data_IF_517659285083
#
_entry.id   IF_517659285083
#
_cell.length_a   1.000
_cell.length_b   1.000
_cell.length_c   1.000
_cell.angle_alpha   90.00
_cell.angle_beta   90.00
_cell.angle_gamma   90.00
#
_symmetry.space_group_name_H-M   'P 1'
#
loop_
_entity.id
_entity.type
_entity.pdbx_description
1 polymer ?
#
# COMPACT_ATOMS: atom_id res chain seq x y z
N UNK A 1 -9.88 0.47 8.84
CA UNK A 1 -10.91 0.80 7.31
C UNK A 1 -9.71 0.52 6.37
N UNK A 2 -10.44 -0.32 5.29
CA UNK A 2 -9.09 -0.57 3.93
C UNK A 2 -10.71 -0.57 2.83
N UNK A 3 -9.92 0.22 1.92
CA UNK A 3 -10.66 0.33 -0.05
C UNK A 3 -9.44 -0.20 -0.58
N UNK A 4 -9.89 -0.88 -2.03
CA UNK A 4 -8.93 -1.47 -2.80
C UNK A 4 -9.82 -0.93 -3.96
N UNK A 5 -9.26 -0.53 -5.17
CA UNK A 5 -10.16 -1.18 -6.93
C UNK A 5 -9.45 -2.03 -7.26
N UNK A 6 -10.27 -2.99 -8.34
CA UNK A 6 -10.08 -3.70 -9.15
C UNK A 6 -8.40 -3.21 -9.85
N UNK A 7 -7.51 -3.35 -10.30
CA UNK A 7 -6.63 -3.14 -11.36
C UNK A 7 -7.06 -2.65 -12.55
N UNK A 8 -8.29 -3.28 -13.40
CA UNK A 8 -8.86 -2.66 -14.10
C UNK A 8 -10.19 -1.84 -14.48
N UNK A 9 -10.63 -1.24 -12.77
CA UNK A 9 -11.31 0.06 -12.28
C UNK A 9 -12.84 -0.27 -12.47
N UNK A 10 -12.67 -1.58 -12.52
CA UNK A 10 -14.57 -1.87 -13.08
C UNK A 10 -14.76 -2.40 -11.30
N UNK A 11 -14.07 -2.31 -10.32
CA UNK A 11 -14.61 -2.69 -9.15
C UNK A 11 -14.07 -1.56 -7.57
N UNK A 12 -14.52 -1.58 -7.12
CA UNK A 12 -14.19 -1.28 -5.49
C UNK A 12 -14.59 -2.69 -4.56
N UNK A 13 -13.17 -2.31 -3.68
CA UNK A 13 -13.38 -3.34 -2.27
C UNK A 13 -13.56 -1.72 -1.33
N UNK A 14 -14.57 -2.06 -0.16
CA UNK A 14 -14.20 -1.31 0.76
C UNK A 14 -14.93 -2.48 1.87
N UNK A 15 -13.89 -2.08 3.30
CA UNK A 15 -13.94 -2.33 4.58
C UNK A 15 -14.32 -1.23 5.65
N UNK A 16 -15.81 -2.10 6.33
CA UNK A 16 -15.72 -1.21 6.99
C UNK A 16 -15.88 -1.75 8.68
N UNK A 17 -16.40 -0.96 9.60
CA UNK A 17 -16.27 -1.16 11.42
C UNK A 17 -17.53 -2.54 11.25
N UNK A 18 -18.39 -2.34 10.50
CA UNK A 18 -19.92 -2.89 10.75
C UNK A 18 -19.96 -4.75 9.89
N UNK A 19 -18.23 -5.47 10.15
CA UNK A 19 -17.85 -6.30 9.60
C UNK A 19 -18.10 -6.83 8.55
N UNK A 20 -18.52 -5.98 7.09
CA UNK A 20 -18.62 -6.25 5.91
C UNK A 20 -17.31 -6.30 5.03
N UNK A 21 -17.17 -7.13 4.18
CA UNK A 21 -16.18 -6.25 2.99
C UNK A 21 -16.99 -5.89 1.84
N UNK A 22 -17.69 -5.38 1.48
CA UNK A 22 -18.93 -4.51 0.11
C UNK A 22 -17.88 -4.49 -1.28
N UNK A 23 -18.18 -4.98 -1.99
CA UNK A 23 -17.92 -5.03 -3.39
C UNK A 23 -19.03 -4.55 -4.14
N UNK A 24 -18.48 -3.34 -5.13
CA UNK A 24 -19.03 -2.41 -6.13
C UNK A 24 -18.81 -2.50 -7.16
N UNK A 25 -19.25 -2.82 -8.33
CA UNK A 25 -19.62 -2.46 -9.90
C UNK A 25 -19.51 -1.19 -9.62
N UNK A 26 -18.53 -0.38 -10.91
CA UNK A 26 -18.38 1.06 -11.52
C UNK A 26 -18.28 1.13 -12.63
N UNK A 27 -19.60 2.23 -13.44
CA UNK A 27 -19.91 3.01 -12.73
C UNK A 27 -21.37 2.85 -11.91
N UNK A 28 -22.08 1.51 -12.44
CA UNK A 28 -23.32 1.26 -12.03
C UNK A 28 -23.29 0.95 -10.83
N UNK A 29 -24.19 1.00 -9.52
CA UNK A 29 -24.15 0.66 -8.09
C UNK A 29 -24.40 -0.65 -8.07
N UNK A 30 -24.27 -1.44 -8.39
CA UNK A 30 -24.66 -3.01 -8.44
C UNK A 30 -24.24 -3.51 -7.49
N UNK A 31 -24.66 -4.09 -5.76
CA UNK A 31 -23.70 -3.96 -4.79
C UNK A 31 -23.76 -5.97 -4.69
N UNK A 32 -22.52 -6.52 -3.80
CA UNK A 32 -22.45 -7.95 -3.69
C UNK A 32 -21.64 -7.69 -2.39
N UNK A 33 -22.22 -7.93 -0.95
CA UNK A 33 -21.91 -7.96 0.20
C UNK A 33 -21.06 -9.14 0.50
N UNK A 34 -19.23 -9.39 0.29
CA UNK A 34 -19.12 -10.56 1.17
C UNK A 34 -19.02 -10.18 2.90
N UNK A 35 -20.12 -11.55 3.25
CA UNK A 35 -20.13 -11.20 4.95
C UNK A 35 -18.68 -11.17 5.11
N UNK A 36 -18.56 -10.50 6.33
CA UNK A 36 -16.72 -10.07 7.04
C UNK A 36 -16.80 -11.10 8.30
N UNK A 37 -16.04 -11.78 8.71
CA UNK A 37 -16.16 -12.22 10.06
C UNK A 37 -15.84 -11.60 11.60
N UNK A 38 -14.76 -10.91 11.15
CA UNK A 38 -14.61 -9.70 12.45
C UNK A 38 -14.39 -8.48 12.26
N UNK A 39 -13.94 -7.49 12.94
CA UNK A 39 -13.35 -6.44 13.08
C UNK A 39 -12.16 -6.24 12.00
N UNK A 40 -11.64 -5.22 11.58
CA UNK A 40 -11.01 -4.90 10.94
C UNK A 40 -10.52 -5.74 9.36
N UNK A 41 -11.98 -6.02 8.67
CA UNK A 41 -11.65 -6.58 7.30
C UNK A 41 -10.67 -5.79 6.65
N UNK A 42 -9.93 -6.73 5.98
CA UNK A 42 -9.42 -5.73 4.45
C UNK A 42 -9.23 -7.17 2.96
N UNK A 43 -9.27 -6.04 2.25
CA UNK A 43 -9.54 -6.75 0.58
C UNK A 43 -8.70 -6.69 0.31
N UNK A 44 -7.81 -7.61 -0.80
CA UNK A 44 -6.98 -7.13 -1.71
C UNK A 44 -7.52 -8.07 -3.27
N UNK A 45 -7.93 -6.67 -4.68
CA UNK A 45 -7.71 -7.70 -5.80
C UNK A 45 -6.46 -8.27 -6.09
N UNK A 46 -6.79 -9.45 -6.87
CA UNK A 46 -5.64 -10.17 -8.21
C UNK A 46 -5.05 -9.24 -9.19
N UNK A 47 -4.39 -9.27 -9.77
CA UNK A 47 -3.36 -8.37 -10.97
C UNK A 47 -4.74 -8.56 -11.90
N UNK A 48 -4.90 -9.56 -12.10
CA UNK A 48 -5.90 -9.91 -13.18
C UNK A 48 -7.42 -9.80 -13.24
N UNK A 49 -7.92 -8.54 -11.68
CA UNK A 49 -9.36 -8.37 -11.65
C UNK A 49 -10.17 -9.32 -11.40
N UNK A 50 -9.97 -10.78 -11.27
CA UNK A 50 -10.66 -11.54 -11.28
C UNK A 50 -11.10 -12.42 -9.84
N UNK A 51 -10.22 -12.05 -8.99
CA UNK A 51 -9.74 -12.40 -7.41
C UNK A 51 -9.97 -11.75 -6.55
N UNK A 52 -10.77 -11.48 -5.51
CA UNK A 52 -10.56 -11.32 -4.06
C UNK A 52 -9.79 -11.88 -3.03
N UNK A 53 -8.52 -11.32 -1.96
CA UNK A 53 -8.23 -12.06 -1.13
C UNK A 53 -9.22 -11.18 0.27
N UNK A 54 -9.60 -11.93 0.95
CA UNK A 54 -10.03 -11.27 2.12
C UNK A 54 -9.42 -11.69 3.07
N UNK A 55 -9.28 -10.67 3.97
CA UNK A 55 -8.68 -10.95 5.18
C UNK A 55 -8.70 -10.39 6.54
N UNK A 56 -8.83 -10.88 7.93
CA UNK A 56 -9.10 -9.64 9.25
C UNK A 56 -8.70 -10.56 10.52
N UNK A 57 -8.52 -9.59 11.39
CA UNK A 57 -7.41 -9.70 12.25
C UNK A 57 -8.07 -10.95 12.77
N UNK A 58 -9.33 -11.75 13.56
CA UNK A 58 -9.50 -12.53 14.00
C UNK A 58 -10.41 -13.32 12.92
N UNK A 59 -10.23 -13.62 11.93
CA UNK A 59 -10.35 -14.47 10.85
C UNK A 59 -9.70 -15.18 9.81
N UNK A 60 -9.99 -16.25 9.29
CA UNK A 60 -9.24 -16.89 8.28
C UNK A 60 -9.02 -15.97 7.00
N UNK A 61 -7.86 -16.27 6.10
CA UNK A 61 -7.60 -15.54 4.69
C UNK A 61 -8.21 -16.59 3.59
N UNK A 62 -9.42 -16.33 2.94
CA UNK A 62 -9.79 -16.76 2.02
C UNK A 62 -10.07 -15.72 0.40
N UNK A 63 -9.59 -16.80 -0.66
CA UNK A 63 -9.82 -16.40 -1.84
C UNK A 63 -11.40 -16.28 -2.32
N UNK A 64 -11.66 -15.04 -3.12
CA UNK A 64 -13.12 -15.28 -3.63
C UNK A 64 -13.14 -15.29 -4.70
N UNK A 65 -13.91 -16.41 -6.03
CA UNK A 65 -13.96 -15.94 -7.17
C UNK A 65 -14.96 -14.52 -7.42
N UNK A 66 -14.52 -13.32 -8.52
CA UNK A 66 -15.16 -12.63 -8.62
C UNK A 66 -16.43 -12.59 -9.62
N UNK A 67 -16.29 -13.72 -10.37
CA UNK A 67 -17.31 -14.03 -12.00
C UNK A 67 -18.55 -15.06 -10.66
N UNK A 68 -18.52 -16.26 -9.96
CA UNK A 68 -19.12 -16.72 -9.18
C UNK A 68 -19.23 -16.42 -8.03
N UNK A 69 -18.85 -14.86 -7.64
CA UNK A 69 -19.36 -14.94 -6.21
C UNK A 69 -18.89 -15.58 -4.88
N UNK A 70 -18.19 -16.68 -5.27
CA UNK A 70 -17.85 -17.63 -3.87
C UNK A 70 -16.31 -17.67 -3.80
N UNK A 71 -16.35 -18.65 -2.66
CA UNK A 71 -15.14 -18.76 -1.97
C UNK A 71 -14.09 -19.85 -3.11
N UNK A 72 -12.99 -19.69 -3.37
CA UNK A 72 -12.27 -20.45 -4.18
C UNK A 72 -11.01 -21.03 -3.39
N UNK A 73 -11.05 -22.13 -3.77
CA UNK A 73 -9.32 -23.00 -3.01
C UNK A 73 -9.79 -22.98 -1.15
N UNK A 74 -8.57 -23.37 -0.58
CA UNK A 74 -8.84 -23.70 0.54
C UNK A 74 -8.53 -22.32 1.58
N UNK A 75 -9.43 -22.53 3.06
CA UNK A 75 -9.81 -21.48 3.57
C UNK A 75 -8.40 -21.43 4.50
N UNK A 76 -7.69 -20.28 4.62
CA UNK A 76 -5.92 -20.30 5.24
C UNK A 76 -6.07 -20.11 6.62
N UNK A 77 -5.34 -20.99 7.60
CA UNK A 77 -5.75 -20.62 9.12
C UNK A 77 -5.08 -19.89 9.71
N UNK A 78 -4.90 -18.58 9.14
CA UNK A 78 -4.39 -17.69 9.73
C UNK A 78 -4.81 -16.34 10.61
N UNK A 79 -4.70 -16.71 11.79
CA UNK A 79 -4.78 -15.60 13.06
C UNK A 79 -3.96 -14.18 12.55
N UNK A 80 -4.82 -13.57 13.44
CA UNK A 80 -4.03 -12.03 13.15
C UNK A 80 -3.70 -11.22 11.54
N UNK A 81 -4.31 -11.74 10.64
CA UNK A 81 -3.37 -11.40 9.45
C UNK A 81 -3.79 -9.74 9.38
N UNK A 82 -3.15 -9.23 9.08
CA UNK A 82 -3.01 -7.40 9.04
C UNK A 82 -3.13 -7.02 7.24
N UNK A 83 -2.79 -8.02 7.08
CA UNK A 83 -2.40 -7.61 5.07
C UNK A 83 -2.33 -9.24 4.96
N UNK A 84 -2.58 -9.38 3.47
CA UNK A 84 -2.87 -10.62 2.70
C UNK A 84 -3.11 -9.77 1.24
N UNK A 85 -2.28 -10.67 0.23
CA UNK A 85 -2.70 -10.43 -1.15
C UNK A 85 -1.87 -11.16 -2.39
N UNK A 86 -2.56 -11.53 -3.32
CA UNK A 86 -1.51 -12.95 -4.24
C UNK A 86 -0.65 -12.09 -4.63
N UNK A 87 0.18 -13.64 -4.87
CA UNK A 87 1.23 -12.85 -5.59
C UNK A 87 1.24 -12.51 -6.73
N UNK A 88 1.65 -11.99 -7.87
CA UNK A 88 1.59 -11.60 -9.25
C UNK A 88 1.57 -12.91 -10.21
N UNK A 89 2.57 -13.61 -9.72
CA UNK A 89 1.75 -15.35 -10.85
C UNK A 89 0.35 -15.92 -10.25
N UNK A 90 -0.17 -15.23 -9.32
CA UNK A 90 -1.44 -15.86 -8.94
C UNK A 90 -1.32 -17.18 -8.35
N UNK A 91 -0.75 -17.71 -7.77
CA UNK A 91 0.01 -19.15 -7.47
C UNK A 91 -0.53 -19.01 -5.44
N UNK A 92 0.18 -18.17 -5.01
CA UNK A 92 0.32 -18.01 -3.78
C UNK A 92 -0.16 -16.65 -2.82
N UNK A 93 -0.14 -16.62 -1.89
CA UNK A 93 -0.67 -15.66 -0.94
C UNK A 93 0.32 -14.97 0.13
N UNK A 94 0.64 -14.04 -0.12
CA UNK A 94 1.59 -13.63 0.96
C UNK A 94 0.70 -12.90 1.81
N UNK A 95 0.79 -13.33 2.95
CA UNK A 95 0.54 -12.99 3.93
C UNK A 95 1.35 -12.24 5.46
N UNK A 96 1.13 -10.94 5.74
CA UNK A 96 1.54 -10.59 7.00
C UNK A 96 0.39 -11.02 8.26
N UNK A 97 1.17 -11.52 9.10
CA UNK A 97 0.06 -11.55 10.29
C UNK A 97 0.99 -11.23 11.68
N UNK A 98 -0.09 -11.48 12.81
CA UNK A 98 0.57 -11.56 13.79
C UNK A 98 0.47 -13.17 14.45
N UNK A 99 1.97 -13.85 14.84
CA UNK A 99 1.71 -14.70 15.83
C UNK A 99 0.58 -14.59 17.19
N UNK A 100 0.37 -15.96 17.58
CA UNK A 100 -0.10 -16.37 18.92
C UNK A 100 0.58 -15.43 20.26
N UNK A 101 1.85 -15.38 20.23
CA UNK A 101 2.65 -14.29 21.00
C UNK A 101 3.19 -13.13 20.74
N UNK A 102 2.03 -12.70 19.69
CA UNK A 102 2.43 -11.12 19.40
C UNK A 102 3.25 -10.39 18.43
N UNK A 103 4.06 -11.65 17.79
CA UNK A 103 5.11 -11.57 17.28
C UNK A 103 4.75 -11.03 15.91
N UNK A 104 5.24 -10.56 14.71
CA UNK A 104 4.78 -10.39 13.22
C UNK A 104 5.65 -11.70 12.59
N UNK A 105 4.77 -12.09 11.74
CA UNK A 105 5.27 -13.19 10.68
C UNK A 105 5.00 -12.79 9.24
N UNK A 106 5.55 -12.97 8.33
CA UNK A 106 5.36 -13.37 7.05
C UNK A 106 5.57 -14.46 6.56
N UNK A 107 4.47 -14.81 5.99
CA UNK A 107 3.91 -16.30 5.41
C UNK A 107 3.77 -15.65 4.16
N UNK A 108 3.95 -17.13 3.14
CA UNK A 108 3.58 -17.27 1.58
C UNK A 108 2.75 -18.68 2.19
N UNK A 109 1.51 -18.99 1.11
CA UNK A 109 0.70 -20.41 1.62
C UNK A 109 0.04 -20.26 -0.13
N UNK A 110 0.23 -21.47 -0.36
CA UNK A 110 -0.89 -21.98 -1.41
C UNK A 110 -2.39 -22.07 -1.43
N UNK A 111 -3.16 -20.89 -1.68
CA UNK A 111 -3.89 -20.76 -1.72
C UNK A 111 -5.26 -21.63 -2.07
N UNK A 112 -4.96 -22.76 -3.07
CA UNK A 112 -5.67 -23.83 -3.26
C UNK A 112 -5.63 -24.92 -2.54
N UNK A 113 -4.78 -25.22 -1.81
CA UNK A 113 -4.51 -26.40 -0.71
C UNK A 113 -4.28 -26.14 0.25
N UNK A 114 -3.98 -24.75 0.98
CA UNK A 114 -4.01 -24.58 2.49
C UNK A 114 -2.46 -24.38 2.77
N UNK A 115 -1.48 -24.75 2.32
CA UNK A 115 -0.36 -25.15 2.71
C UNK A 115 -0.06 -24.00 2.97
N UNK A 116 1.00 -23.73 4.40
CA UNK A 116 2.23 -23.13 4.19
C UNK A 116 3.40 -23.53 4.01
N UNK A 117 3.76 -22.33 3.04
CA UNK A 117 4.86 -22.88 2.33
C UNK A 117 5.90 -21.96 2.47
N UNK A 118 5.96 -20.98 3.56
CA UNK A 118 7.00 -20.15 3.89
C UNK A 118 6.90 -19.50 4.94
N UNK A 119 7.25 -19.19 6.00
CA UNK A 119 7.12 -18.36 6.97
C UNK A 119 8.96 -17.47 7.33
N UNK A 120 8.29 -16.55 7.53
CA UNK A 120 9.72 -15.68 7.67
C UNK A 120 9.48 -15.09 9.17
N UNK A 121 9.74 -15.38 10.51
CA UNK A 121 9.84 -14.54 11.67
C UNK A 121 10.24 -13.23 11.75
N UNK A 122 9.71 -12.16 12.05
CA UNK A 122 10.00 -10.71 12.42
C UNK A 122 10.12 -10.49 13.70
N UNK A 123 11.26 -9.44 14.24
CA UNK A 123 11.33 -9.24 15.66
C UNK A 123 9.41 -8.20 16.02
N UNK A 124 9.18 -8.73 16.91
CA UNK A 124 8.28 -7.99 17.42
C UNK A 124 8.31 -6.41 17.36
N UNK A 125 7.40 -6.15 16.57
CA UNK A 125 7.59 -4.27 16.73
C UNK A 125 7.30 -3.88 18.34
N UNK A 126 8.15 -2.94 18.27
CA UNK A 126 8.32 -2.11 19.83
C UNK A 126 6.94 -1.76 20.43
N UNK A 127 5.72 -1.41 19.42
CA UNK A 127 4.36 -1.20 19.56
C UNK A 127 3.31 -2.16 18.76
N UNK A 128 2.46 -2.19 19.38
CA UNK A 128 1.38 -3.14 18.92
C UNK A 128 0.79 -2.24 17.47
N UNK A 129 0.93 -1.39 17.07
CA UNK A 129 0.54 -0.84 15.70
C UNK A 129 1.23 -0.64 14.25
N UNK A 130 2.55 -0.83 15.00
CA UNK A 130 3.14 -1.49 13.53
C UNK A 130 2.83 -2.37 12.24
N UNK A 131 1.68 -1.92 11.44
CA UNK A 131 1.75 -3.35 10.63
C UNK A 131 2.56 -3.15 9.46
N UNK A 132 3.04 -4.29 9.25
CA UNK A 132 3.75 -5.08 7.98
C UNK A 132 3.54 -4.64 6.64
N UNK A 133 4.25 -3.94 6.18
CA UNK A 133 3.86 -3.93 4.90
C UNK A 133 4.40 -4.86 4.12
N UNK A 134 3.90 -5.24 2.70
CA UNK A 134 4.33 -6.39 1.75
C UNK A 134 4.22 -5.05 0.07
N UNK A 135 5.66 -5.38 -0.31
CA UNK A 135 5.29 -4.76 -1.52
C UNK A 135 6.64 -6.04 -2.40
N UNK A 136 5.83 -6.00 -4.06
CA UNK A 136 6.10 -6.78 -5.04
C UNK A 136 7.04 -6.28 -5.96
N UNK A 137 8.43 -7.06 -6.32
CA UNK A 137 8.81 -6.45 -7.75
C UNK A 137 7.35 -6.40 -8.69
N UNK A 138 7.74 -5.62 -9.93
CA UNK A 138 6.48 -5.94 -10.96
C UNK A 138 6.66 -7.37 -12.14
N UNK A 139 7.98 -7.90 -11.65
CA UNK A 139 7.97 -9.57 -12.29
C UNK A 139 7.47 -10.61 -11.08
N UNK A 140 7.28 -10.21 -10.26
CA UNK A 140 6.71 -10.96 -8.63
C UNK A 140 7.71 -11.95 -8.44
N UNK A 141 9.00 -11.53 -8.76
CA UNK A 141 10.32 -12.48 -7.97
C UNK A 141 10.33 -12.11 -6.41
N UNK A 142 10.51 -11.01 -6.22
CA UNK A 142 10.59 -10.56 -5.31
C UNK A 142 9.82 -9.76 -4.22
N UNK A 143 10.11 -10.28 -3.08
CA UNK A 143 9.06 -9.34 -2.26
C UNK A 143 9.56 -8.71 -0.74
N UNK A 144 9.25 -6.87 -0.55
CA UNK A 144 10.12 -6.55 -0.06
C UNK A 144 9.12 -6.65 1.47
N UNK A 145 9.06 -6.87 2.43
CA UNK A 145 8.13 -7.01 3.49
C UNK A 145 9.06 -5.84 4.80
N UNK A 146 7.97 -5.17 5.41
CA UNK A 146 9.21 -4.31 6.03
C UNK A 146 8.04 -3.64 7.18
N UNK A 147 8.53 -3.57 8.58
CA UNK A 147 7.81 -2.50 9.52
C UNK A 147 8.16 -1.18 9.77
N UNK A 148 7.33 -0.54 10.07
CA UNK A 148 7.69 0.84 10.53
C UNK A 148 8.83 1.16 11.33
N UNK A 149 9.25 0.25 11.91
CA UNK A 149 10.42 0.03 13.46
C UNK A 149 11.43 -0.40 12.97
N UNK A 150 11.90 -0.79 11.79
CA UNK A 150 13.38 -0.99 10.96
C UNK A 150 13.66 -1.81 10.73
N UNK A 151 12.63 -3.05 10.75
CA UNK A 151 13.10 -4.88 10.21
C UNK A 151 12.60 -4.35 8.66
N UNK A 152 13.33 -4.70 7.46
CA UNK A 152 12.92 -5.48 6.34
C UNK A 152 13.13 -6.46 5.90
N UNK A 153 12.88 -7.17 4.56
CA UNK A 153 13.25 -8.23 4.35
C UNK A 153 13.27 -8.52 2.81
N UNK A 154 13.86 -8.44 1.97
CA UNK A 154 14.32 -9.45 0.55
C UNK A 154 13.52 -10.87 0.80
N UNK A 155 12.57 -11.13 0.16
CA UNK A 155 11.96 -12.29 0.26
C UNK A 155 12.27 -12.94 -1.82
N UNK A 156 13.33 -13.97 -1.97
CA UNK A 156 12.72 -14.83 -3.26
C UNK A 156 11.45 -15.26 -2.99
N UNK A 157 10.50 -15.29 -3.92
CA UNK A 157 9.00 -15.82 -3.62
C UNK A 157 9.42 -16.61 -4.18
N UNK A 158 9.55 -17.05 -5.43
CA UNK A 158 9.61 -18.96 -5.99
C UNK A 158 10.49 -19.86 -5.21
N UNK A 159 11.64 -19.42 -4.94
CA UNK A 159 12.50 -20.08 -3.59
C UNK A 159 12.10 -20.13 -2.78
N UNK A 160 11.54 -19.00 -2.48
CA UNK A 160 10.94 -19.17 -0.49
C UNK A 160 11.89 -19.12 0.45
N UNK A 161 13.06 -18.27 -0.19
CA UNK A 161 13.88 -18.15 0.88
C UNK A 161 14.37 -16.11 1.04
N UNK A 162 15.21 -15.92 2.20
CA UNK A 162 15.55 -14.70 2.29
C UNK A 162 16.42 -14.53 1.45
N UNK A 163 16.40 -13.19 0.90
CA UNK A 163 17.62 -12.88 0.01
C UNK A 163 18.41 -11.82 1.10
N UNK A 164 17.82 -10.71 1.29
CA UNK A 164 18.57 -9.80 2.03
C UNK A 164 17.61 -9.98 3.26
N UNK A 165 18.34 -9.33 4.26
CA UNK A 165 18.08 -8.91 6.04
C UNK A 165 18.37 -7.43 6.48
N UNK A 166 17.80 -6.94 6.77
CA UNK A 166 17.95 -5.33 6.80
C UNK A 166 17.02 -5.06 8.51
N UNK A 167 18.40 -5.15 9.28
CA UNK A 167 18.05 -5.25 10.27
C UNK A 167 19.21 -4.01 11.11
N UNK A 168 18.46 -3.56 11.59
CA UNK A 168 18.91 -2.11 12.56
C UNK A 168 19.25 -2.92 14.21
N UNK A 169 20.46 -3.48 14.55
CA UNK A 169 20.42 -3.42 15.92
C UNK A 169 21.00 -1.82 16.93
N UNK A 170 21.49 -1.15 15.90
CA UNK A 170 21.67 0.27 16.20
C UNK A 170 20.98 1.37 15.48
N UNK A 171 20.97 1.27 14.27
CA UNK A 171 21.22 2.39 12.79
C UNK A 171 19.78 2.74 12.28
N UNK A 172 18.76 1.94 13.21
CA UNK A 172 17.54 2.63 12.74
C UNK A 172 17.22 2.98 11.11
N UNK A 173 17.42 1.87 10.52
CA UNK A 173 16.50 1.90 9.18
C UNK A 173 15.41 1.79 8.82
N UNK A 174 14.65 2.62 7.86
CA UNK A 174 13.10 2.03 8.40
C UNK A 174 13.43 2.13 6.49
N UNK A 175 12.81 1.02 6.17
CA UNK A 175 12.40 1.13 4.71
C UNK A 175 10.80 1.22 4.24
N UNK A 176 10.50 1.80 3.12
CA UNK A 176 9.71 2.79 2.72
C UNK A 176 8.95 1.95 1.21
N UNK A 177 10.11 1.64 0.37
CA UNK A 177 9.47 1.11 -0.73
C UNK A 177 11.00 0.53 -1.57
N UNK A 178 9.95 -0.40 -2.35
CA UNK A 178 11.04 -0.80 -3.30
C UNK A 178 10.58 -0.52 -4.86
N UNK A 179 11.62 -0.92 -5.32
CA UNK A 179 11.47 -0.31 -7.05
C UNK A 179 10.29 -1.54 -7.47
N UNK A 180 10.19 -0.94 -8.82
CA UNK A 180 9.05 -1.77 -9.92
C UNK A 180 10.40 -2.90 -10.13
N UNK A 181 11.96 -2.94 -9.95
CA UNK A 181 12.61 -4.18 -10.69
C UNK A 181 13.04 -5.14 -10.17
N UNK A 182 12.23 -4.56 -8.20
CA UNK A 182 13.08 -5.30 -7.77
C UNK A 182 14.21 -5.49 -6.84
N UNK A 183 15.26 -4.39 -7.63
CA UNK A 183 16.64 -3.98 -6.99
C UNK A 183 17.10 -3.19 -6.84
N UNK A 184 16.28 -2.17 -6.10
CA UNK A 184 16.33 -0.97 -5.09
C UNK A 184 15.26 -0.58 -4.54
N UNK A 185 15.88 -0.45 -2.71
CA UNK A 185 14.98 0.02 -2.10
C UNK A 185 15.40 1.37 -1.14
N UNK A 186 14.02 1.99 -1.02
CA UNK A 186 14.16 3.89 -0.34
C UNK A 186 14.36 3.80 1.01
N UNK A 187 15.57 3.79 1.60
CA UNK A 187 15.06 3.56 3.14
C UNK A 187 15.90 4.78 3.96
N UNK A 188 14.86 5.28 5.15
CA UNK A 188 15.20 6.04 5.39
C UNK A 188 16.20 5.61 6.72
N UNK A 189 17.13 7.12 6.42
CA UNK A 189 18.54 5.94 7.98
C UNK A 189 18.59 7.29 9.30
N UNK A 190 18.06 7.23 10.28
CA UNK A 190 17.71 8.45 11.28
C UNK A 190 19.06 8.48 11.97
N UNK A 191 20.16 7.15 11.61
CA UNK A 191 21.36 7.53 12.78
C UNK A 191 22.60 8.15 11.68
N UNK A 192 22.86 8.00 10.33
CA UNK A 192 23.58 7.41 9.75
C UNK A 192 23.89 8.86 9.87
N UNK A 193 25.62 9.47 9.35
CA UNK A 193 26.10 11.07 9.16
C UNK A 193 26.24 10.27 7.36
N UNK A 194 25.65 11.09 6.84
CA UNK A 194 24.66 12.42 7.23
C UNK A 194 23.37 11.28 7.20
N UNK A 195 22.48 11.70 7.97
CA UNK A 195 20.83 11.46 8.21
C UNK A 195 20.38 11.51 6.75
N UNK A 196 19.38 10.56 6.72
CA UNK A 196 18.05 10.42 5.36
C UNK A 196 17.55 9.78 4.52
N UNK A 197 17.24 9.78 3.55
CA UNK A 197 16.72 9.04 2.47
C UNK A 197 17.92 8.47 1.49
N UNK A 198 18.16 7.05 1.66
CA UNK A 198 19.21 6.19 0.78
C UNK A 198 18.32 5.39 -0.72
N UNK A 199 18.86 5.75 -1.53
CA UNK A 199 18.51 4.25 -2.25
C UNK A 199 19.56 3.25 -1.75
N UNK A 200 19.08 2.22 -1.84
CA UNK A 200 19.92 0.75 -1.25
C UNK A 200 19.79 -0.03 -2.59
N UNK A 201 20.57 -0.42 -3.10
CA UNK A 201 20.88 -1.02 -4.16
C UNK A 201 20.86 -3.11 -3.68
N UNK A 202 19.84 -3.37 -3.87
CA UNK A 202 19.89 -4.96 -3.53
C UNK A 202 20.65 -6.04 -3.84
N UNK A 203 21.16 -5.76 -5.03
CA UNK A 203 21.76 -6.96 -5.58
C UNK A 203 23.72 -6.32 -4.99
N UNK A 204 24.22 -5.15 -5.07
CA UNK A 204 25.50 -4.80 -4.65
C UNK A 204 25.41 -4.38 -3.51
N UNK A 205 24.51 -4.34 -2.69
CA UNK A 205 24.89 -3.96 -1.47
C UNK A 205 25.27 -2.17 -0.82
N UNK A 206 25.03 -1.82 -2.17
CA UNK A 206 25.76 0.11 -2.43
C UNK A 206 24.30 0.51 -2.00
N UNK A 207 24.21 1.72 -0.68
CA UNK A 207 23.35 2.56 -0.36
C UNK A 207 24.31 4.01 -0.43
N UNK A 208 23.52 4.92 -1.64
CA UNK A 208 23.84 6.27 -1.87
C UNK A 208 22.77 7.11 -1.04
N UNK A 209 23.14 8.52 -0.19
CA UNK A 209 22.63 9.08 0.22
C UNK A 209 22.03 9.83 -0.97
N UNK A 210 20.32 10.55 -0.70
CA UNK A 210 19.83 11.45 -1.77
C UNK A 210 19.04 12.74 -1.37
N UNK A 211 18.49 12.38 0.08
CA UNK A 211 18.15 13.55 0.92
C UNK A 211 18.18 13.83 2.39
N UNK A 212 18.64 14.63 2.79
CA UNK A 212 18.60 15.34 4.07
C UNK A 212 17.67 14.75 4.69
N UNK A 213 17.91 14.36 5.71
CA UNK A 213 16.66 13.71 6.82
C UNK A 213 15.50 14.68 7.06
N UNK A 214 14.55 14.28 6.64
CA UNK A 214 13.08 14.93 6.88
C UNK A 214 12.45 14.62 8.38
N UNK A 215 11.89 15.91 8.22
CA UNK A 215 11.30 16.00 10.34
C UNK A 215 10.68 15.02 10.72
N UNK A 216 10.55 13.59 11.18
CA UNK A 216 9.84 12.73 11.99
C UNK A 216 9.67 12.06 10.87
N UNK A 217 9.21 10.53 11.72
CA UNK A 217 9.08 8.82 11.75
C UNK A 217 8.37 8.78 10.68
N UNK A 218 7.41 9.60 10.20
CA UNK A 218 6.15 9.37 9.24
C UNK A 218 6.30 9.67 7.28
N UNK A 219 7.69 9.43 7.27
CA UNK A 219 8.60 9.34 6.34
C UNK A 219 7.55 8.53 5.17
N UNK A 220 6.80 8.74 3.86
CA UNK A 220 6.69 7.95 2.93
C UNK A 220 7.24 8.19 1.65
N UNK A 221 7.89 7.05 1.08
CA UNK A 221 8.56 7.12 -0.54
C UNK A 221 7.88 6.43 -1.36
N UNK A 222 7.63 6.92 -2.32
CA UNK A 222 7.74 5.68 -3.51
C UNK A 222 7.76 6.20 -4.61
N UNK A 223 8.07 5.12 -5.64
CA UNK A 223 9.01 5.41 -6.94
C UNK A 223 7.96 5.44 -8.05
N UNK A 224 7.82 5.90 -9.03
CA UNK A 224 7.68 6.19 -10.14
C UNK A 224 7.12 4.49 -10.78
N UNK A 225 5.98 4.08 -11.53
CA UNK A 225 5.81 2.87 -12.19
C UNK A 225 6.92 2.37 -12.87
N UNK A 226 7.68 3.13 -13.82
CA UNK A 226 8.93 2.95 -14.65
C UNK A 226 10.16 3.04 -13.71
N UNK A 227 10.58 3.40 -12.01
CA UNK A 227 11.57 3.03 -11.24
C UNK A 227 12.32 4.26 -11.53
N UNK A 228 12.48 5.21 -12.19
CA UNK A 228 13.18 6.13 -12.71
C UNK A 228 12.98 7.26 -11.41
N UNK A 229 12.05 7.66 -10.64
CA UNK A 229 11.88 8.46 -10.07
C UNK A 229 11.60 8.02 -8.47
N UNK A 230 12.25 8.80 -7.55
CA UNK A 230 11.10 8.47 -6.22
C UNK A 230 10.51 9.46 -5.73
N UNK A 231 9.49 10.16 -5.43
CA UNK A 231 8.54 10.89 -4.46
C UNK A 231 8.85 10.69 -2.83
N UNK A 232 9.16 11.54 -2.14
CA UNK A 232 9.46 11.65 -0.72
C UNK A 232 8.61 12.86 -0.02
N UNK A 233 7.85 12.09 0.50
CA UNK A 233 6.72 12.85 1.47
C UNK A 233 7.85 13.49 2.34
N UNK A 234 7.70 15.41 3.02
CA UNK A 234 7.95 15.63 3.62
C UNK A 234 7.20 16.58 4.87
N UNK A 235 7.11 17.48 5.85
CA UNK A 235 6.39 18.16 6.61
C UNK A 235 5.51 18.90 5.85
N UNK A 236 6.20 19.70 4.83
CA UNK A 236 5.12 20.61 3.73
C UNK A 236 5.49 20.84 2.32
N UNK A 237 6.25 19.57 1.83
CA UNK A 237 7.08 19.39 0.43
C UNK A 237 6.87 17.90 0.43
N UNK A 238 6.94 17.32 -1.41
CA UNK A 238 7.27 16.82 -2.00
C UNK A 238 8.13 16.95 -2.71
N UNK A 239 9.45 16.04 -2.51
CA UNK A 239 10.55 16.36 -3.03
C UNK A 239 10.53 15.27 -4.17
N UNK A 240 11.34 15.56 -5.36
CA UNK A 240 11.58 13.78 -6.27
C UNK A 240 12.80 14.12 -6.46
N UNK A 241 13.74 12.56 -6.72
CA UNK A 241 14.67 12.36 -6.96
C UNK A 241 15.11 11.34 -8.03
N UNK A 242 15.44 11.16 -9.48
CA UNK A 242 16.03 10.71 -10.02
C UNK A 242 16.87 9.65 -8.82
N UNK A 243 16.36 8.60 -9.54
CA UNK A 243 17.14 6.83 -8.81
C UNK A 243 17.95 6.28 -9.50
N UNK A 244 18.59 6.80 -10.79
CA UNK A 244 19.73 6.99 -11.39
C UNK A 244 20.94 7.48 -10.82
N UNK A 245 20.69 8.73 -10.82
CA UNK A 245 21.89 9.80 -10.68
C UNK A 245 21.73 9.89 -8.94
N UNK A 246 20.60 9.66 -7.91
CA UNK A 246 20.35 10.45 -7.22
C UNK A 246 20.46 11.98 -6.53
N UNK A 247 20.02 12.58 -7.97
CA UNK A 247 19.56 14.17 -7.61
C UNK A 247 18.29 14.78 -7.66
N UNK A 248 18.16 15.23 -6.72
CA UNK A 248 17.06 16.60 -7.07
C UNK A 248 16.12 16.66 -8.37
N UNK A 249 15.64 16.09 -8.62
CA UNK A 249 14.45 16.33 -9.98
C UNK A 249 13.33 16.84 -9.98
N UNK A 250 12.30 17.59 -10.78
CA UNK A 250 11.10 18.26 -10.87
C UNK A 250 11.01 19.68 -9.86
N UNK A 251 10.34 20.26 -9.79
CA UNK A 251 9.62 21.22 -9.16
C UNK A 251 9.46 20.42 -7.55
N UNK A 252 9.74 20.56 -6.87
CA UNK A 252 9.21 19.94 -5.22
C UNK A 252 8.02 20.85 -5.06
N UNK A 253 7.06 20.00 -4.89
CA UNK A 253 5.34 19.94 -4.63
C UNK A 253 4.90 20.70 -3.08
N UNK A 254 4.74 21.95 -3.13
CA UNK A 254 4.60 22.64 -1.97
C UNK A 254 2.98 22.53 -1.38
N UNK A 255 2.78 22.20 -0.09
CA UNK A 255 1.47 21.93 0.77
C UNK A 255 1.74 22.69 1.95
N UNK A 256 0.27 23.36 2.42
CA UNK A 256 0.44 24.03 3.70
C UNK A 256 0.80 23.21 5.03
N UNK A 257 0.79 22.00 4.92
CA UNK A 257 0.86 20.98 6.06
C UNK A 257 1.88 19.29 5.24
N UNK A 258 1.51 18.96 6.32
CA UNK A 258 2.36 17.61 6.57
C UNK A 258 1.50 17.06 5.51
N UNK A 259 2.64 16.20 4.60
CA UNK A 259 2.09 15.22 3.03
C UNK A 259 2.38 13.99 4.09
N UNK A 260 1.05 13.36 3.85
CA UNK A 260 0.89 11.61 4.42
C UNK A 260 1.23 10.72 2.67
N UNK A 261 1.11 11.37 1.98
CA UNK A 261 1.52 10.62 0.33
C UNK A 261 1.49 11.05 -0.71
N UNK A 262 2.58 10.85 -1.32
CA UNK A 262 2.53 10.99 -3.06
C UNK A 262 2.53 10.04 -3.98
N UNK A 263 1.42 9.59 -4.86
CA UNK A 263 1.84 8.69 -5.58
C UNK A 263 1.24 9.31 -7.60
N UNK A 264 2.13 8.28 -8.03
CA UNK A 264 2.34 8.65 -9.30
C UNK A 264 1.38 8.18 -10.38
N UNK A 265 0.78 8.83 -11.38
CA UNK A 265 0.06 8.61 -12.16
C UNK A 265 0.70 7.61 -13.72
N UNK A 266 0.18 6.43 -14.11
CA UNK A 266 0.58 5.48 -14.98
C UNK A 266 1.32 6.08 -16.07
N UNK A 267 0.87 7.05 -16.82
CA UNK A 267 1.71 7.85 -17.58
C UNK A 267 2.97 8.25 -17.31
N UNK A 268 2.87 8.93 -15.93
CA UNK A 268 4.22 9.49 -15.31
C UNK A 268 3.71 10.75 -15.61
N UNK A 269 2.46 11.54 -15.65
CA UNK A 269 2.18 13.31 -16.25
C UNK A 269 2.08 13.52 -14.81
N UNK A 270 1.00 13.17 -13.55
CA UNK A 270 0.64 13.57 -12.82
C UNK A 270 0.87 12.94 -11.63
N UNK A 271 1.13 13.69 -10.45
CA UNK A 271 1.18 13.22 -9.01
C UNK A 271 0.27 13.88 -8.27
N UNK A 272 -0.22 13.34 -7.58
CA UNK A 272 -1.50 12.96 -6.37
C UNK A 272 -0.66 13.17 -5.20
N UNK A 273 -0.81 14.32 -4.52
CA UNK A 273 -0.54 13.97 -3.18
C UNK A 273 -1.95 14.18 -2.04
N UNK A 274 -1.70 14.07 -0.93
CA UNK A 274 -2.64 13.91 0.46
C UNK A 274 -1.94 14.37 1.47
N UNK A 275 -2.41 15.38 2.34
CA UNK A 275 -1.92 15.79 3.59
C UNK A 275 -2.91 15.95 4.59
N UNK A 276 -2.02 16.86 6.49
CA UNK A 276 -3.00 16.49 7.04
C UNK A 276 -3.66 17.88 7.20
N UNK A 277 -4.45 18.59 6.41
CA UNK A 277 -4.62 19.44 5.89
C UNK A 277 -6.19 18.83 5.24
N UNK A 278 -6.26 17.29 5.46
CA UNK A 278 -7.50 16.76 4.85
C UNK A 278 -7.71 17.13 2.86
N UNK A 279 -6.70 17.47 2.30
CA UNK A 279 -6.97 17.61 0.86
C UNK A 279 -6.14 17.01 0.11
N UNK A 280 -6.54 16.60 -0.89
CA UNK A 280 -6.18 15.79 -1.90
C UNK A 280 -5.78 16.89 -2.97
N UNK A 281 -4.65 16.61 -3.86
CA UNK A 281 -3.94 17.71 -5.17
C UNK A 281 -3.56 16.73 -5.82
N UNK A 282 -3.79 17.35 -7.13
CA UNK A 282 -3.16 16.82 -8.32
C UNK A 282 -2.46 17.85 -9.41
N UNK A 283 -1.25 17.17 -9.41
CA UNK A 283 0.00 17.86 -10.13
C UNK A 283 0.78 17.43 -11.34
N UNK A 284 0.57 18.27 -12.27
CA UNK A 284 1.42 17.79 -13.34
C UNK A 284 2.79 18.28 -13.25
N UNK A 285 3.24 16.68 -13.13
CA UNK A 285 4.56 16.37 -12.62
C UNK A 285 5.81 17.10 -13.45
N UNK A 286 5.46 17.34 -14.56
CA UNK A 286 6.38 18.27 -14.97
C UNK A 286 6.93 19.67 -14.83
N UNK A 287 5.90 20.40 -14.70
CA UNK A 287 5.89 21.54 -14.21
C UNK A 287 5.55 22.31 -12.88
N UNK A 288 5.33 21.20 -12.07
CA UNK A 288 4.84 21.01 -10.51
C UNK A 288 3.40 22.18 -10.75
N UNK A 289 3.13 22.58 -11.45
CA UNK A 289 1.37 23.16 -11.22
C UNK A 289 0.36 22.62 -10.72
N UNK A 290 -0.12 22.59 -9.80
CA UNK A 290 -1.05 22.23 -9.57
C UNK A 290 -2.66 22.31 -10.27
N UNK A 291 -3.04 21.10 -10.57
CA UNK A 291 -4.13 21.08 -11.50
C UNK A 291 -5.60 21.15 -11.21
N UNK A 292 -5.53 20.49 -9.57
CA UNK A 292 -7.20 20.35 -9.13
C UNK A 292 -6.83 19.96 -7.21
N UNK A 293 -8.10 20.50 -6.69
CA UNK A 293 -7.75 20.28 -5.16
C UNK A 293 -9.32 19.66 -4.86
N UNK A 294 -9.07 18.53 -3.89
CA UNK A 294 -10.30 18.22 -3.22
C UNK A 294 -11.04 19.27 -1.95
N UNK A 295 -11.90 19.65 -2.25
CA UNK A 295 -12.72 20.63 -0.91
C UNK A 295 -12.61 19.44 0.12
N UNK A 296 -12.00 20.60 1.25
CA UNK A 296 -11.34 20.07 2.26
C UNK A 296 -12.34 19.76 4.01
N UNK A 297 -12.48 19.00 4.65
CA UNK A 297 -13.35 18.69 5.33
C UNK A 297 -14.12 17.60 5.10
N UNK A 298 -13.96 16.04 6.15
CA UNK A 298 -14.87 15.46 6.10
C UNK A 298 -15.31 14.27 5.24
N UNK A 299 -14.32 14.35 3.89
CA UNK A 299 -13.92 12.84 2.94
C UNK A 299 -13.15 13.37 2.02
N UNK A 300 -12.03 12.30 2.63
CA UNK A 300 -11.13 11.53 1.49
C UNK A 300 -10.47 10.49 2.08
N UNK A 301 -10.66 9.50 1.83
CA UNK A 301 -10.39 7.74 1.92
C UNK A 301 -8.77 7.37 1.87
N UNK A 302 -9.34 7.89 0.13
CA UNK A 302 -8.24 7.00 -0.59
C UNK A 302 -8.11 7.84 -1.91
N UNK A 303 -7.34 7.77 -3.06
CA UNK A 303 -7.00 7.99 -4.35
C UNK A 303 -6.27 7.15 -4.51
N UNK A 304 -6.83 6.12 -5.74
CA UNK A 304 -5.92 4.79 -6.02
C UNK A 304 -6.43 4.51 -7.44
N UNK A 305 -5.74 4.32 -8.31
CA UNK A 305 -5.68 3.91 -9.91
C UNK A 305 -6.82 2.74 -10.05
N UNK A 306 -7.21 2.99 -11.27
CA UNK A 306 -7.63 1.79 -11.89
C UNK A 306 -7.25 1.95 -13.59
N UNK A 307 -6.24 0.90 -14.09
CA UNK A 307 -6.03 0.88 -15.44
C UNK A 307 -5.62 2.70 -15.63
N UNK A 308 -6.05 3.31 -16.84
CA UNK A 308 -6.14 4.63 -17.32
C UNK A 308 -7.05 5.54 -16.82
N UNK A 309 -7.89 4.94 -15.59
CA UNK A 309 -8.69 5.54 -14.88
C UNK A 309 -8.63 6.45 -13.62
N UNK A 310 -8.50 7.47 -13.69
CA UNK A 310 -7.97 8.22 -12.20
C UNK A 310 -9.62 8.49 -11.34
N UNK A 311 -9.94 7.76 -10.24
CA UNK A 311 -10.79 8.23 -9.36
C UNK A 311 -10.96 8.38 -8.08
N UNK A 312 -10.67 9.87 -7.97
CA UNK A 312 -11.10 10.06 -6.23
C UNK A 312 -12.28 9.85 -5.10
N UNK A 313 -11.58 9.77 -4.13
CA UNK A 313 -12.68 8.99 -3.82
C UNK A 313 -12.83 9.35 -2.01
N UNK A 314 -13.99 9.92 -1.23
CA UNK A 314 -14.06 10.69 -0.17
C UNK A 314 -14.77 10.48 1.27
N UNK A 315 -13.94 10.33 2.30
CA UNK A 315 -14.36 9.25 3.72
C UNK A 315 -16.26 10.06 3.87
N UNK A 316 -16.55 8.94 4.93
CA UNK A 316 -17.41 9.38 5.66
C UNK A 316 -17.36 8.71 7.13
N UNK A 317 -17.54 9.74 8.12
CA UNK A 317 -17.68 9.57 9.28
C UNK A 317 -19.26 9.44 10.30
N UNK A 318 -19.54 8.33 10.20
CA UNK A 318 -20.81 8.10 11.70
C UNK A 318 -20.72 8.86 12.56
N UNK A 319 -21.19 9.63 12.79
CA UNK A 319 -22.46 10.03 14.17
C UNK A 319 -23.58 9.53 13.90
N UNK A 320 -24.00 8.45 14.96
CA UNK A 320 -25.18 7.76 15.36
C UNK A 320 -25.94 8.78 15.33
N UNK A 321 -27.18 8.57 14.81
CA UNK A 321 -29.05 8.46 15.02
C UNK A 321 -29.47 9.05 13.98
N UNK A 322 -29.77 8.51 13.12
CA UNK A 322 -31.07 8.47 12.41
C UNK A 322 -31.23 7.15 11.50
N UNK A 323 -32.78 6.87 10.76
CA UNK A 323 -32.82 5.59 10.17
C UNK A 323 -32.59 6.21 8.88
N UNK A 324 -32.16 5.04 7.96
CA UNK A 324 -31.98 4.79 6.45
C UNK A 324 -32.98 5.72 5.69
N UNK A 325 -32.78 6.70 4.87
CA UNK A 325 -33.34 6.93 3.74
C UNK A 325 -32.75 7.15 2.08
N UNK A 326 -31.64 8.04 2.52
CA UNK A 326 -30.78 8.74 1.34
C UNK A 326 -29.17 8.70 1.63
N UNK A 327 -28.84 7.95 1.32
CA UNK A 327 -27.18 7.56 1.54
C UNK A 327 -26.41 8.77 0.12
N UNK A 328 -25.34 9.62 0.39
CA UNK A 328 -24.50 10.16 -0.25
C UNK A 328 -23.41 9.52 -1.20
N UNK A 329 -24.08 8.77 -2.00
CA UNK A 329 -22.94 8.55 -2.98
C UNK A 329 -23.16 9.24 -4.30
N UNK A 330 -23.97 10.66 -4.40
CA UNK A 330 -24.12 10.79 -5.60
C UNK A 330 -22.86 12.05 -6.02
N UNK A 331 -21.83 12.40 -5.15
CA UNK A 331 -20.49 13.43 -5.95
C UNK A 331 -19.61 12.64 -6.74
N UNK A 332 -19.46 11.97 -7.09
CA UNK A 332 -18.86 11.09 -8.37
C UNK A 332 -18.77 11.95 -9.70
N UNK A 333 -18.32 13.11 -10.19
CA UNK A 333 -17.99 13.83 -11.69
C UNK A 333 -16.79 14.00 -11.99
N UNK A 334 -16.22 13.44 -13.01
CA UNK A 334 -15.54 13.66 -13.71
C UNK A 334 -14.61 14.85 -13.91
N UNK A 335 -12.96 14.53 -13.79
CA UNK A 335 -12.34 14.86 -14.12
C UNK A 335 -11.00 13.57 -14.87
N UNK A 336 -11.12 12.86 -15.64
CA UNK A 336 -10.43 13.39 -16.86
C UNK A 336 -11.26 12.40 -17.89
N UNK A 337 -11.37 12.69 -19.24
CA UNK A 337 -11.72 11.51 -19.81
C UNK A 337 -10.37 11.01 -20.74
#
# INVERSE_FOLDING_TARGET
MGVAFSPDGRRLATAGYDDYLRLWELPEQDDFAIAGNSEHNGGTFSADSRRLVKYAKAGPVQVFDLETRQPAGAELPVGGAAFAQLTPDQRTIAVAAFTPDGKGEFQLWDWRTGEKQFAQPMRSPPKENGIPCIQFSGDGRRAAVYCQEGQAYLIDVAEKRTLVRCESDTEQIIARALSPDGRTMAVLHTRSEPPGVYLWNLDSGEKRWVLPRVRRDDYQARFSPDGKYLACCDADTVHFVNTTTGERCFQPLAHPSWVYLAEFSADQKLVLTFGKDQTARIWELATGKLLGTTPGKDDVLAVLRAGNREVLMTDFRGQSSAPMADSPLSAARQLCM
#
